data_IF_409412600121
#
_entry.id   IF_409412600121
#
_cell.length_a   1.000
_cell.length_b   1.000
_cell.length_c   1.000
_cell.angle_alpha   90.00
_cell.angle_beta   90.00
_cell.angle_gamma   90.00
#
_symmetry.space_group_name_H-M   'P 1'
#
loop_
_entity.id
_entity.type
_entity.pdbx_description
1 polymer ?
#
# COMPACT_ATOMS: atom_id res chain seq x y z
N UNK A 1 -26.98 1.30 32.31
CA UNK A 1 -27.90 0.76 32.10
C UNK A 1 -27.28 -0.32 31.59
N UNK A 2 -27.31 -1.73 31.74
CA UNK A 2 -26.86 -2.60 30.82
C UNK A 2 -27.93 -2.79 29.72
N UNK A 3 -27.34 -2.20 28.30
CA UNK A 3 -27.75 -2.55 27.36
C UNK A 3 -27.26 -4.38 26.94
N UNK A 4 -28.20 -5.17 27.43
CA UNK A 4 -28.08 -6.43 26.83
C UNK A 4 -28.97 -6.78 25.71
N UNK A 5 -27.46 -6.90 24.38
CA UNK A 5 -27.50 -7.13 23.06
C UNK A 5 -28.80 -8.35 23.01
N UNK A 6 -29.79 -8.94 23.36
CA UNK A 6 -30.61 -9.53 22.70
C UNK A 6 -30.09 -9.79 21.31
N UNK A 7 -29.50 -10.76 21.11
CA UNK A 7 -29.60 -11.54 19.65
C UNK A 7 -30.73 -11.84 18.92
N UNK A 8 -31.51 -11.54 17.90
CA UNK A 8 -33.50 -12.33 17.81
C UNK A 8 -32.77 -13.29 16.81
N UNK A 9 -32.64 -14.55 17.53
CA UNK A 9 -31.74 -15.56 16.89
C UNK A 9 -33.39 -16.47 16.39
N UNK A 10 -35.05 -15.85 16.91
CA UNK A 10 -35.78 -16.37 17.16
C UNK A 10 -37.02 -16.57 16.01
N UNK A 11 -36.80 -15.22 15.61
CA UNK A 11 -37.58 -14.82 14.98
C UNK A 11 -36.76 -14.19 12.96
N UNK A 12 -37.05 -15.30 12.45
CA UNK A 12 -36.55 -15.15 11.16
C UNK A 12 -37.19 -15.17 10.28
N UNK A 13 -37.53 -12.93 10.50
CA UNK A 13 -38.23 -12.75 9.41
C UNK A 13 -37.32 -12.74 8.01
N UNK A 14 -38.22 -12.75 6.60
CA UNK A 14 -37.74 -12.67 5.63
C UNK A 14 -37.11 -11.13 5.42
N UNK A 15 -35.84 -11.12 4.90
CA UNK A 15 -35.61 -10.02 4.34
C UNK A 15 -36.35 -9.00 3.45
N UNK A 16 -36.44 -7.87 3.63
CA UNK A 16 -37.55 -7.00 2.67
C UNK A 16 -37.04 -7.37 1.23
N UNK A 17 -36.14 -7.47 0.55
CA UNK A 17 -35.81 -8.02 -0.74
C UNK A 17 -36.63 -9.28 -1.01
N UNK A 18 -36.86 -9.68 -0.12
CA UNK A 18 -37.26 -11.20 -0.37
C UNK A 18 -39.42 -11.03 0.19
N UNK A 19 -39.92 -10.02 0.34
CA UNK A 19 -40.67 -9.59 0.87
C UNK A 19 -41.37 -8.65 -0.10
N UNK A 20 -40.79 -7.93 -0.74
CA UNK A 20 -41.30 -6.69 -1.37
C UNK A 20 -40.38 -6.41 -3.32
N UNK A 21 -39.21 -7.38 -3.28
CA UNK A 21 -38.57 -7.39 -4.25
C UNK A 21 -36.88 -6.38 -3.76
N UNK A 22 -36.28 -6.80 -4.74
CA UNK A 22 -34.64 -5.79 -4.01
C UNK A 22 -34.67 -4.32 -4.61
N UNK A 23 -35.46 -4.34 -5.71
CA UNK A 23 -35.37 -3.17 -6.33
C UNK A 23 -36.08 -1.82 -5.07
N UNK A 24 -36.93 -2.26 -4.22
CA UNK A 24 -38.08 -1.37 -4.02
C UNK A 24 -36.78 -0.47 -2.85
N UNK A 25 -37.94 0.78 -3.26
CA UNK A 25 -37.08 1.93 -2.40
C UNK A 25 -37.17 2.15 -0.40
N UNK A 26 -37.79 1.33 -0.43
CA UNK A 26 -38.69 0.85 1.11
C UNK A 26 -37.56 0.02 1.68
N UNK A 27 -36.84 -0.68 1.16
CA UNK A 27 -35.90 -1.94 1.67
C UNK A 27 -34.39 -1.62 1.47
N UNK A 28 -33.61 -0.01 1.38
CA UNK A 28 -33.09 1.37 0.95
C UNK A 28 -32.02 1.01 2.52
N UNK A 29 -33.10 1.39 3.68
CA UNK A 29 -32.42 1.42 5.17
C UNK A 29 -31.71 0.45 5.33
N UNK A 30 -32.55 -1.21 5.08
CA UNK A 30 -31.93 -2.89 5.04
C UNK A 30 -31.73 -2.82 4.50
N UNK A 31 -30.86 -2.33 3.17
CA UNK A 31 -29.92 -2.76 2.41
C UNK A 31 -28.23 -3.58 3.44
N UNK A 32 -27.92 -4.60 3.18
CA UNK A 32 -26.53 -4.80 3.17
C UNK A 32 -26.19 -5.32 1.72
N UNK A 33 -24.33 -5.14 1.15
CA UNK A 33 -24.17 -5.68 1.02
C UNK A 33 -23.93 -7.46 1.25
N UNK A 34 -23.98 -8.78 0.07
CA UNK A 34 -23.77 -9.91 0.71
C UNK A 34 -22.63 -10.29 0.92
N UNK A 35 -22.05 -9.75 0.19
CA UNK A 35 -20.39 -10.29 -0.08
C UNK A 35 -19.57 -9.24 0.69
N UNK A 36 -19.01 -9.10 1.13
CA UNK A 36 -17.47 -7.98 0.99
C UNK A 36 -15.89 -9.07 1.13
N UNK A 37 -15.15 -9.22 0.30
CA UNK A 37 -14.40 -9.80 -0.19
C UNK A 37 -12.85 -8.86 -0.14
N UNK A 38 -11.61 -8.77 0.71
CA UNK A 38 -10.99 -8.37 0.75
C UNK A 38 -9.81 -9.20 0.28
N UNK A 39 -8.83 -9.04 -0.79
CA UNK A 39 -7.39 -9.72 -1.51
C UNK A 39 -6.56 -8.86 -1.47
N UNK A 40 -5.50 -9.06 -1.22
CA UNK A 40 -3.96 -8.66 -1.78
C UNK A 40 -3.25 -8.99 -3.26
N UNK A 41 -2.80 -7.60 -3.70
CA UNK A 41 -2.24 -8.08 -4.88
C UNK A 41 -0.85 -7.06 -4.75
N UNK A 42 0.21 -7.07 -4.20
CA UNK A 42 1.13 -6.47 -3.79
C UNK A 42 1.09 -5.67 -2.77
N UNK A 43 1.55 -4.53 -2.89
CA UNK A 43 1.33 -3.72 -1.53
C UNK A 43 -0.18 -3.20 -1.35
N UNK A 44 -1.12 -3.71 -2.63
CA UNK A 44 -2.50 -3.03 -2.84
C UNK A 44 -3.62 -3.95 -1.95
N UNK A 45 -4.36 -3.26 -1.57
CA UNK A 45 -5.67 -4.12 -1.05
C UNK A 45 -6.30 -4.06 -2.29
N UNK A 46 -7.22 -4.69 -2.63
CA UNK A 46 -8.25 -4.97 -3.37
C UNK A 46 -9.40 -5.59 -2.57
N UNK A 47 -10.67 -4.25 -1.84
CA UNK A 47 -11.71 -4.70 -1.62
C UNK A 47 -13.35 -4.58 -2.38
N UNK A 48 -13.70 -5.70 -2.89
CA UNK A 48 -14.71 -6.14 -3.63
C UNK A 48 -16.01 -6.39 -2.72
N UNK A 49 -16.96 -5.80 -3.45
CA UNK A 49 -18.38 -5.95 -2.59
C UNK A 49 -19.41 -5.97 -3.58
N UNK A 50 -20.90 -6.27 -3.05
CA UNK A 50 -21.78 -6.39 -4.21
C UNK A 50 -22.62 -4.91 -3.66
N UNK A 51 -22.81 -4.42 -5.24
CA UNK A 51 -23.63 -2.88 -5.13
C UNK A 51 -24.63 -2.42 -4.97
N UNK A 52 -25.03 -1.63 -3.93
CA UNK A 52 -26.64 -1.80 -4.00
C UNK A 52 -27.81 -1.61 -5.23
N UNK A 53 -28.97 -2.11 -5.47
CA UNK A 53 -29.84 -1.81 -6.38
C UNK A 53 -29.71 -0.31 -6.91
N UNK A 54 -29.10 0.24 -8.06
CA UNK A 54 -29.20 1.53 -8.56
C UNK A 54 -30.53 2.49 -8.77
N UNK A 55 -31.86 1.42 -7.95
CA UNK A 55 -32.46 2.95 -7.90
C UNK A 55 -32.88 3.13 -6.64
N UNK A 56 -31.29 2.79 -4.94
CA UNK A 56 -30.96 3.51 -4.22
C UNK A 56 -30.73 4.92 -4.35
N UNK A 57 -30.25 4.77 -5.81
CA UNK A 57 -29.21 6.11 -5.63
C UNK A 57 -28.00 6.37 -4.73
N UNK A 58 -26.96 5.73 -4.77
CA UNK A 58 -26.42 5.74 -3.80
C UNK A 58 -24.80 6.15 -4.62
N UNK A 59 -24.35 7.48 -4.17
CA UNK A 59 -23.21 8.24 -4.72
C UNK A 59 -22.33 7.97 -4.71
N UNK A 60 -21.45 7.46 -3.56
CA UNK A 60 -20.37 6.85 -3.19
C UNK A 60 -20.53 5.91 -2.15
N UNK A 61 -19.92 5.18 -2.25
CA UNK A 61 -18.77 4.06 -1.06
C UNK A 61 -17.92 4.92 -0.28
N UNK A 62 -17.48 5.27 1.26
CA UNK A 62 -16.88 5.59 2.07
C UNK A 62 -16.04 3.77 2.54
N UNK A 63 -14.74 3.66 2.16
CA UNK A 63 -14.39 2.56 2.66
C UNK A 63 -13.20 2.71 4.35
N UNK A 64 -13.55 3.02 5.33
CA UNK A 64 -12.72 3.59 6.40
C UNK A 64 -12.07 1.83 6.80
N UNK A 65 -10.33 2.47 6.65
CA UNK A 65 -9.98 1.41 7.06
C UNK A 65 -8.76 1.68 8.43
N UNK A 66 -8.20 1.02 9.07
CA UNK A 66 -7.06 1.34 9.98
C UNK A 66 -6.13 0.50 10.21
N UNK A 67 -5.10 0.34 10.67
CA UNK A 67 -4.34 -1.11 11.25
C UNK A 67 -4.40 -0.97 12.57
N UNK A 68 -5.10 -2.41 13.12
CA UNK A 68 -5.09 -2.35 14.60
C UNK A 68 -4.31 -1.69 15.70
N UNK A 69 -2.89 -1.76 15.01
CA UNK A 69 -2.18 -1.39 16.33
C UNK A 69 -1.93 0.21 16.02
N UNK A 70 -2.14 0.98 14.96
CA UNK A 70 -2.28 2.13 14.86
C UNK A 70 -3.53 3.17 15.42
N UNK A 71 -5.01 2.11 15.19
CA UNK A 71 -6.23 3.09 15.66
C UNK A 71 -6.70 4.33 15.02
N UNK A 72 -5.81 4.60 14.21
CA UNK A 72 -6.12 5.65 13.64
C UNK A 72 -6.98 5.38 12.04
N UNK A 73 -8.24 6.20 11.73
CA UNK A 73 -9.08 5.30 10.74
C UNK A 73 -8.70 6.71 9.12
N UNK A 74 -8.39 5.68 8.42
CA UNK A 74 -8.01 6.38 7.50
C UNK A 74 -9.07 6.02 6.24
N UNK A 75 -10.01 6.91 5.49
CA UNK A 75 -10.97 6.90 4.58
C UNK A 75 -10.32 7.19 3.09
N UNK A 76 -11.17 5.99 2.36
CA UNK A 76 -11.01 6.26 1.01
C UNK A 76 -12.33 6.39 0.41
N UNK A 77 -12.66 7.06 -0.76
CA UNK A 77 -13.60 7.42 -1.23
C UNK A 77 -13.69 6.05 -2.76
N UNK A 78 -14.94 5.66 -2.84
CA UNK A 78 -15.30 4.88 -4.16
C UNK A 78 -16.39 5.43 -4.61
N UNK A 79 -16.79 5.27 -5.74
CA UNK A 79 -17.62 5.93 -6.67
C UNK A 79 -18.31 4.85 -7.62
N UNK A 80 -19.15 4.32 -7.38
CA UNK A 80 -19.64 2.90 -8.26
C UNK A 80 -19.77 3.55 -9.27
N UNK A 81 -20.05 2.54 -10.19
CA UNK A 81 -19.98 1.82 -11.73
C UNK A 81 -21.57 1.54 -11.39
N UNK A 82 -22.33 2.14 -12.44
CA UNK A 82 -23.71 1.67 -12.49
C UNK A 82 -23.87 0.66 -13.54
N UNK A 83 -23.07 -0.03 -14.24
CA UNK A 83 -22.92 -1.11 -15.28
C UNK A 83 -22.61 -2.57 -14.35
N UNK A 84 -21.84 -2.46 -13.37
CA UNK A 84 -21.36 -3.48 -12.33
C UNK A 84 -22.80 -4.05 -11.16
N UNK A 85 -22.55 -5.33 -11.20
CA UNK A 85 -22.86 -5.88 -9.97
C UNK A 85 -22.16 -6.19 -8.16
N UNK A 86 -20.81 -5.99 -8.97
CA UNK A 86 -19.74 -5.69 -7.87
C UNK A 86 -18.94 -4.38 -8.17
N UNK A 87 -18.11 -3.99 -6.78
CA UNK A 87 -17.59 -2.98 -7.25
C UNK A 87 -16.36 -3.40 -6.54
N UNK A 88 -15.10 -3.15 -7.17
CA UNK A 88 -13.78 -3.20 -6.35
C UNK A 88 -13.19 -1.85 -5.85
N UNK A 89 -12.87 -1.04 -4.42
CA UNK A 89 -11.87 -0.53 -4.44
C UNK A 89 -10.69 -0.49 -3.89
N UNK A 90 -9.88 0.10 -4.58
CA UNK A 90 -8.17 -0.33 -4.03
C UNK A 90 -7.76 0.60 -3.18
N UNK A 91 -7.16 0.27 -2.15
CA UNK A 91 -6.12 1.14 -1.24
C UNK A 91 -4.69 0.33 -1.22
N UNK A 92 -4.02 1.83 -1.93
CA UNK A 92 -2.78 1.65 -2.70
C UNK A 92 -1.85 1.99 -1.16
N UNK A 93 -0.49 1.11 -1.31
CA UNK A 93 0.50 1.14 -0.47
C UNK A 93 0.19 0.87 0.59
N UNK A 94 0.12 -0.05 1.14
CA UNK A 94 -0.32 -0.59 2.30
C UNK A 94 0.77 -1.26 2.89
N UNK A 95 1.16 -0.78 4.45
CA UNK A 95 2.09 -1.44 5.14
C UNK A 95 1.55 -2.66 5.51
N UNK A 96 2.96 -3.66 5.95
CA UNK A 96 1.72 -4.78 6.40
C UNK A 96 1.36 -4.71 8.00
N UNK A 97 0.74 -5.67 8.19
CA UNK A 97 -0.13 -5.82 8.92
C UNK A 97 -1.66 -6.45 9.10
N UNK A 98 -2.48 -6.28 10.38
CA UNK A 98 -3.36 -6.48 10.22
C UNK A 98 -4.46 -4.90 10.42
N UNK A 99 -5.38 -5.20 9.09
CA UNK A 99 -6.05 -4.14 8.77
C UNK A 99 -7.75 -4.54 9.25
N UNK A 100 -8.07 -3.75 9.58
CA UNK A 100 -10.23 -3.57 10.42
C UNK A 100 -10.39 -2.76 8.99
N UNK A 101 -11.75 -2.97 8.36
CA UNK A 101 -11.69 -2.91 7.20
C UNK A 101 -13.33 -2.60 6.87
N UNK A 102 -13.71 -1.08 7.22
CA UNK A 102 -15.41 -0.98 7.60
C UNK A 102 -16.05 0.17 5.75
N UNK A 103 -17.03 -0.56 5.24
CA UNK A 103 -17.71 0.00 4.51
C UNK A 103 -18.67 0.73 5.06
N UNK A 104 -19.34 1.74 3.98
CA UNK A 104 -20.12 2.98 4.56
C UNK A 104 -20.48 3.07 2.99
N UNK A 105 -21.60 3.52 2.95
CA UNK A 105 -22.70 4.10 1.75
C UNK A 105 -22.66 5.88 2.41
N UNK A 106 -23.37 6.62 1.45
CA UNK A 106 -23.32 7.95 1.77
C UNK A 106 -24.41 8.18 2.38
N UNK A 107 -25.39 7.50 2.88
CA UNK A 107 -26.46 7.78 3.52
C UNK A 107 -26.31 7.45 5.21
N UNK A 108 -24.94 6.61 5.04
CA UNK A 108 -24.66 5.81 6.95
C UNK A 108 -25.91 4.93 7.18
N UNK A 109 -26.55 4.41 6.26
CA UNK A 109 -27.56 3.07 6.65
C UNK A 109 -26.72 1.58 6.34
N UNK A 110 -25.99 1.33 5.37
CA UNK A 110 -25.27 0.34 5.06
C UNK A 110 -23.65 0.35 5.66
N UNK A 111 -24.09 -0.12 6.62
CA UNK A 111 -22.54 -0.78 7.75
C UNK A 111 -21.98 -2.14 7.52
N UNK A 112 -20.74 -2.51 7.06
CA UNK A 112 -20.31 -4.08 7.09
C UNK A 112 -18.62 -3.79 7.13
N UNK A 113 -18.19 -4.28 8.37
CA UNK A 113 -17.21 -4.72 9.00
C UNK A 113 -15.93 -6.40 8.66
N UNK A 114 -14.72 -6.09 7.86
CA UNK A 114 -14.25 -7.45 7.91
C UNK A 114 -12.85 -6.94 8.60
N UNK A 115 -11.88 -7.80 8.80
CA UNK A 115 -10.66 -7.96 9.17
C UNK A 115 -9.76 -8.64 8.11
N UNK A 116 -8.63 -8.14 7.84
CA UNK A 116 -7.55 -8.53 6.65
C UNK A 116 -6.15 -8.54 7.11
N UNK A 117 -5.47 -9.70 7.47
CA UNK A 117 -3.87 -9.76 7.43
C UNK A 117 -3.71 -9.21 6.17
N UNK A 118 -2.45 -8.28 5.94
CA UNK A 118 -1.78 -8.23 5.27
C UNK A 118 -0.36 -8.05 5.09
N UNK A 119 -0.15 -9.31 3.99
CA UNK A 119 1.67 -10.15 3.95
C UNK A 119 2.23 -8.95 3.90
N UNK A 120 3.74 -9.43 4.38
CA UNK A 120 4.87 -8.21 4.01
C UNK A 120 5.05 -9.26 2.34
N UNK A 121 4.84 -8.11 1.12
CA UNK A 121 5.65 -8.24 -0.29
C UNK A 121 6.67 -8.25 -0.41
N UNK A 122 7.63 -8.96 -0.80
CA UNK A 122 8.82 -8.64 -0.80
C UNK A 122 9.36 -8.26 -1.90
N UNK A 123 9.71 -6.76 -1.98
CA UNK A 123 9.84 -6.52 -3.38
C UNK A 123 10.73 -7.40 -4.24
N UNK A 124 11.04 -7.16 -5.50
CA UNK A 124 11.20 -8.24 -6.42
C UNK A 124 13.05 -7.29 -7.04
N UNK A 125 12.51 -5.74 -6.04
CA UNK A 125 14.18 -5.31 -6.97
C UNK A 125 14.73 -5.41 -5.35
N UNK A 126 14.79 -5.65 -4.25
CA UNK A 126 15.56 -5.90 -3.23
C UNK A 126 16.62 -6.40 -3.79
N UNK A 127 16.79 -7.48 -4.07
CA UNK A 127 18.49 -7.60 -4.63
C UNK A 127 18.94 -6.96 -5.35
N UNK A 128 18.40 -6.22 -6.51
CA UNK A 128 19.04 -5.11 -7.20
C UNK A 128 19.61 -4.01 -6.64
N UNK A 129 18.56 -3.72 -5.58
CA UNK A 129 19.35 -2.42 -5.10
C UNK A 129 20.09 -2.60 -4.36
N UNK A 130 20.22 -3.96 -3.03
CA UNK A 130 21.17 -4.15 -2.39
C UNK A 130 22.63 -4.76 -3.18
N UNK A 131 22.36 -5.02 -3.90
CA UNK A 131 24.12 -5.12 -4.70
C UNK A 131 24.54 -3.85 -6.03
N UNK A 132 23.51 -2.81 -6.51
CA UNK A 132 23.97 -1.86 -6.28
C UNK A 132 24.55 -0.61 -5.51
N UNK A 133 24.02 -0.83 -4.26
CA UNK A 133 24.34 -0.33 -2.75
C UNK A 133 25.41 -0.42 -2.39
N UNK A 134 26.17 -1.71 -2.77
CA UNK A 134 27.60 -2.13 -2.34
C UNK A 134 28.39 -2.14 -3.64
N UNK A 135 28.27 -2.71 -4.58
CA UNK A 135 28.91 -2.29 -5.77
C UNK A 135 29.45 -0.85 -5.97
N UNK A 136 28.35 -0.07 -6.37
CA UNK A 136 28.82 1.63 -6.54
C UNK A 136 29.79 1.79 -5.58
N UNK A 137 29.64 2.15 -4.12
CA UNK A 137 30.66 2.54 -3.04
C UNK A 137 32.05 1.76 -3.56
N UNK A 138 32.24 0.56 -4.11
CA UNK A 138 33.23 -0.30 -3.75
C UNK A 138 33.85 0.05 -5.23
N UNK A 139 33.40 0.71 -6.78
CA UNK A 139 33.95 0.81 -7.47
C UNK A 139 34.75 2.11 -7.24
N UNK A 140 33.58 3.21 -6.74
CA UNK A 140 34.20 4.61 -6.61
C UNK A 140 35.05 4.63 -5.59
N UNK A 141 35.54 4.02 -4.52
CA UNK A 141 36.57 4.25 -4.01
C UNK A 141 37.92 3.31 -4.34
N UNK A 142 37.95 1.57 -5.10
CA UNK A 142 38.68 1.55 -6.37
C UNK A 142 39.17 2.78 -7.29
N UNK A 143 38.50 3.48 -7.73
CA UNK A 143 39.14 4.49 -8.93
C UNK A 143 39.61 5.69 -8.19
N UNK A 144 39.06 5.97 -6.63
CA UNK A 144 39.91 6.81 -6.23
C UNK A 144 41.14 6.26 -6.08
N UNK A 145 41.54 4.96 -5.43
CA UNK A 145 42.83 4.20 -5.07
C UNK A 145 43.33 4.81 -6.00
N UNK A 146 43.17 4.19 -7.36
CA UNK A 146 44.15 3.73 -8.37
C UNK A 146 44.48 5.31 -9.10
N UNK A 147 43.78 6.13 -8.57
CA UNK A 147 44.17 7.88 -9.22
C UNK A 147 44.97 8.09 -8.44
N UNK A 148 44.98 8.31 -6.88
CA UNK A 148 45.71 8.47 -5.97
C UNK A 148 47.31 7.72 -6.02
N UNK A 149 46.84 6.32 -6.32
CA UNK A 149 48.30 5.98 -6.79
C UNK A 149 49.24 6.37 -7.97
N UNK A 150 48.52 6.35 -8.96
CA UNK A 150 49.11 6.91 -10.07
C UNK A 150 49.90 8.69 -10.02
N UNK A 151 48.82 9.07 -9.36
CA UNK A 151 49.11 10.49 -8.79
C UNK A 151 50.58 10.45 -8.14
N UNK A 152 50.62 9.54 -7.13
CA UNK A 152 51.47 9.84 -6.03
C UNK A 152 52.74 9.07 -6.78
N UNK A 153 52.74 8.00 -7.22
CA UNK A 153 53.69 7.81 -8.18
C UNK A 153 54.09 8.43 -9.51
N UNK A 154 53.46 9.58 -10.19
CA UNK A 154 53.94 10.55 -11.22
C UNK A 154 54.62 11.76 -10.08
N UNK A 155 53.93 12.59 -8.64
CA UNK A 155 54.66 13.05 -7.94
C UNK A 155 56.33 12.45 -7.47
N UNK A 156 56.50 10.90 -6.96
CA UNK A 156 57.60 10.57 -7.24
C UNK A 156 58.61 10.61 -7.92
N UNK A 157 57.75 10.38 -9.56
CA UNK A 157 58.61 10.01 -10.61
C UNK A 157 59.22 11.57 -10.92
N UNK A 158 58.37 12.81 -10.86
CA UNK A 158 58.80 13.78 -11.47
C UNK A 158 60.17 14.09 -10.46
N UNK A 159 60.14 13.98 -8.90
CA UNK A 159 60.80 14.75 -7.88
C UNK A 159 62.43 13.98 -8.08
N UNK A 160 62.15 12.64 -8.52
CA UNK A 160 63.62 11.63 -8.48
C UNK A 160 64.05 12.29 -10.21
N UNK A 161 63.41 12.43 -10.60
CA UNK A 161 63.90 13.78 -12.11
C UNK A 161 64.16 15.05 -11.74
N UNK A 162 63.69 15.93 -11.67
CA UNK A 162 64.19 17.13 -10.98
C UNK A 162 65.36 17.12 -9.90
N UNK A 163 65.60 15.92 -9.22
CA UNK A 163 66.91 15.88 -8.12
C UNK A 163 67.82 15.38 -8.80
N UNK A 164 67.89 14.40 -10.30
CA UNK A 164 69.23 14.35 -11.27
C UNK A 164 69.31 15.47 -11.75
N UNK A 165 68.30 16.22 -12.34
CA UNK A 165 69.01 17.94 -13.36
C UNK A 165 69.33 18.84 -12.24
N UNK A 166 69.08 18.83 -11.42
CA UNK A 166 69.97 19.70 -10.49
C UNK A 166 71.32 19.40 -9.86
N UNK A 167 71.53 17.91 -10.11
CA UNK A 167 73.00 17.61 -9.55
C UNK A 167 74.10 17.50 -10.69
N UNK A 168 73.17 17.87 -12.17
CA UNK A 168 74.28 17.49 -13.20
C UNK A 168 74.81 19.14 -13.17
N UNK A 169 74.14 20.33 -12.63
CA UNK A 169 75.11 21.55 -12.68
C UNK A 169 75.72 22.15 -11.76
N UNK A 170 76.27 21.55 -10.85
CA UNK A 170 77.76 21.65 -9.78
C UNK A 170 78.98 21.04 -10.39
N UNK A 171 79.61 20.99 -11.54
CA UNK A 171 80.65 20.48 -11.90
C UNK A 171 81.39 21.48 -12.43
N UNK A 172 82.34 22.30 -12.41
CA UNK A 172 83.45 23.14 -13.01
C UNK A 172 84.45 22.92 -12.32
#
# INVERSE_FOLDING_TARGET
>A
MNESFFSPSFLRTNSCEVLLGSEHLVCKPFWKPKSLNVSQIGSNLHVAFDQAPPTFSFHFYYLYYRLKQDGVFRQQRCKPDMNQVRMTCIIQDVTPGTYVIELKDDSNTTRRQTQFHVSQVHSQWAGPIRAMAITVPMVIMSAFATLFTVMCRKKQQENIYSQLDEESSESS
#
